data_IF_533316159905
#
_entry.id   IF_533316159905
#
_cell.length_a   1.000
_cell.length_b   1.000
_cell.length_c   1.000
_cell.angle_alpha   90.00
_cell.angle_beta   90.00
_cell.angle_gamma   90.00
#
_symmetry.space_group_name_H-M   'P 1'
#
loop_
_entity.id
_entity.type
_entity.pdbx_description
1 polymer ?
#
# COMPACT_ATOMS: atom_id res chain seq x y z
N UNK A 1 -17.44 -9.00 32.36
CA UNK A 1 -17.62 -7.45 31.98
C UNK A 1 -17.96 -7.55 30.51
N UNK A 2 -19.30 -7.01 30.18
CA UNK A 2 -20.07 -7.20 29.75
C UNK A 2 -19.67 -5.06 28.89
N UNK A 3 -18.90 -5.15 27.79
CA UNK A 3 -18.60 -4.32 27.12
C UNK A 3 -19.51 -3.59 26.34
N UNK A 4 -19.90 -2.62 27.60
CA UNK A 4 -21.02 -1.43 26.70
C UNK A 4 -20.65 -0.48 25.70
N UNK A 5 -20.94 -1.13 24.26
CA UNK A 5 -20.38 -0.99 22.74
C UNK A 5 -21.24 0.80 22.68
N UNK A 6 -22.38 0.64 22.93
CA UNK A 6 -22.96 2.23 23.12
C UNK A 6 -22.49 3.20 23.80
N UNK A 7 -22.03 2.91 25.39
CA UNK A 7 -21.30 3.94 26.36
C UNK A 7 -20.32 4.19 25.66
N UNK A 8 -19.07 3.10 24.83
CA UNK A 8 -17.58 3.31 24.04
C UNK A 8 -18.23 4.15 22.85
N UNK A 9 -18.98 4.17 22.14
CA UNK A 9 -18.94 5.03 20.79
C UNK A 9 -19.16 6.38 21.20
N UNK A 10 -19.90 6.50 22.22
CA UNK A 10 -20.52 7.72 22.66
C UNK A 10 -20.11 8.54 23.15
N UNK A 11 -18.76 8.10 23.86
CA UNK A 11 -17.56 8.87 24.81
C UNK A 11 -16.66 9.40 23.78
N UNK A 12 -16.06 7.96 22.70
CA UNK A 12 -15.33 8.05 21.26
C UNK A 12 -15.43 9.73 20.60
N UNK A 13 -16.83 9.23 20.15
CA UNK A 13 -17.17 10.55 19.71
C UNK A 13 -17.33 12.05 20.01
N UNK A 14 -17.74 12.25 21.40
CA UNK A 14 -17.57 13.11 22.37
C UNK A 14 -16.14 13.86 22.40
N UNK A 15 -14.96 13.22 22.54
CA UNK A 15 -14.14 13.00 22.64
C UNK A 15 -13.24 13.68 21.27
N UNK A 16 -13.91 13.42 20.18
CA UNK A 16 -13.51 13.02 19.07
C UNK A 16 -13.86 14.42 18.53
N UNK A 17 -15.10 15.28 18.61
CA UNK A 17 -15.60 16.73 18.69
C UNK A 17 -15.09 17.69 19.28
N UNK A 18 -14.25 17.46 20.85
CA UNK A 18 -13.42 18.28 21.55
C UNK A 18 -12.26 17.95 20.57
N UNK A 19 -11.91 17.30 20.14
CA UNK A 19 -10.04 16.95 19.57
C UNK A 19 -10.50 16.42 17.77
N UNK A 20 -10.60 16.99 16.89
CA UNK A 20 -10.98 16.43 16.02
C UNK A 20 -9.47 16.63 15.21
N UNK A 21 -8.87 17.52 15.17
CA UNK A 21 -7.23 17.14 14.88
C UNK A 21 -6.72 15.93 15.32
N UNK A 22 -6.45 15.86 16.55
CA UNK A 22 -6.17 14.25 16.98
C UNK A 22 -6.42 13.57 16.50
N UNK A 23 -8.09 13.60 15.79
CA UNK A 23 -8.97 12.56 14.73
C UNK A 23 -8.33 12.48 13.69
N UNK A 24 -7.62 13.36 13.13
CA UNK A 24 -7.14 13.38 12.11
C UNK A 24 -6.14 13.08 11.76
N UNK A 25 -5.22 13.65 12.41
CA UNK A 25 -3.70 13.38 12.48
C UNK A 25 -3.81 11.30 12.47
N UNK A 26 -4.64 11.03 13.50
CA UNK A 26 -4.65 9.94 13.97
C UNK A 26 -4.81 8.96 12.47
N UNK A 27 -5.97 9.66 11.84
CA UNK A 27 -6.91 8.96 10.88
C UNK A 27 -5.29 8.89 9.53
N UNK A 28 -4.92 10.01 9.17
CA UNK A 28 -4.21 10.18 8.02
C UNK A 28 -2.26 9.78 8.47
N UNK A 29 -2.12 9.51 9.95
CA UNK A 29 -1.26 8.64 9.99
C UNK A 29 -1.05 7.35 10.21
N UNK A 30 -2.50 6.84 10.39
CA UNK A 30 -2.90 5.45 10.32
C UNK A 30 -3.03 5.19 8.89
N UNK A 31 -2.73 5.72 7.53
CA UNK A 31 -3.08 5.44 6.25
C UNK A 31 -1.71 6.01 5.35
N UNK A 32 -1.11 6.42 5.92
CA UNK A 32 0.09 7.03 5.54
C UNK A 32 0.15 6.60 4.14
N UNK A 33 0.86 5.38 3.84
CA UNK A 33 0.97 4.64 2.79
C UNK A 33 0.43 4.76 1.85
N UNK A 34 -0.71 4.70 2.14
CA UNK A 34 -1.89 4.77 0.80
C UNK A 34 -1.50 5.67 -0.10
N UNK A 35 -1.02 7.18 0.28
CA UNK A 35 -1.30 8.55 -0.43
C UNK A 35 -0.27 9.20 -0.63
N UNK A 36 0.70 8.93 0.73
CA UNK A 36 1.79 9.64 0.65
C UNK A 36 2.98 9.17 -0.17
N UNK A 37 3.85 10.08 -0.92
CA UNK A 37 5.07 9.30 -1.51
C UNK A 37 5.99 9.51 -1.27
N UNK A 38 6.75 9.34 0.33
CA UNK A 38 7.68 9.72 1.05
C UNK A 38 8.33 8.61 1.58
N UNK A 39 8.93 8.69 2.96
CA UNK A 39 9.42 8.14 3.28
C UNK A 39 8.06 7.29 4.33
N UNK A 40 8.03 5.95 3.92
CA UNK A 40 7.13 4.77 5.00
C UNK A 40 7.54 5.18 6.45
N UNK A 41 6.51 5.29 7.22
CA UNK A 41 6.20 5.67 8.64
C UNK A 41 6.56 4.26 9.55
N UNK A 42 6.65 3.31 8.82
CA UNK A 42 7.02 1.88 9.07
C UNK A 42 8.55 1.47 9.10
N UNK A 43 8.65 1.04 10.74
CA UNK A 43 10.24 1.03 11.50
C UNK A 43 10.46 0.05 10.42
N UNK A 44 9.88 -0.71 9.72
CA UNK A 44 10.42 -1.86 8.54
C UNK A 44 11.02 -1.50 7.27
N UNK A 45 11.62 -0.53 7.06
CA UNK A 45 11.96 0.23 6.00
C UNK A 45 12.62 -1.24 4.80
N UNK A 46 12.72 -2.84 5.08
CA UNK A 46 13.16 -3.85 4.52
C UNK A 46 12.39 -4.04 4.12
N UNK A 47 12.35 -5.60 3.18
CA UNK A 47 11.18 -6.81 2.21
C UNK A 47 11.84 -7.67 3.21
N UNK A 48 10.88 -8.03 4.26
CA UNK A 48 11.71 -9.54 5.06
C UNK A 48 11.70 -11.00 3.94
N UNK A 49 13.08 -10.76 4.05
CA UNK A 49 13.53 -12.20 2.52
C UNK A 49 13.67 -13.38 3.41
N UNK A 50 14.05 -13.92 4.32
CA UNK A 50 14.16 -14.64 5.64
C UNK A 50 13.04 -14.88 6.14
N UNK A 51 11.81 -14.39 5.99
CA UNK A 51 10.51 -14.54 6.58
C UNK A 51 10.91 -14.25 8.46
N UNK A 52 9.80 -14.18 9.24
CA UNK A 52 9.82 -13.71 10.29
C UNK A 52 10.48 -14.61 11.63
N UNK A 53 10.73 -15.56 10.88
CA UNK A 53 10.93 -17.07 11.70
C UNK A 53 12.21 -18.21 11.36
N UNK A 54 12.69 -17.22 10.69
CA UNK A 54 14.13 -18.85 9.95
C UNK A 54 15.11 -18.56 9.89
N UNK A 55 15.23 -17.24 11.13
CA UNK A 55 16.52 -17.24 12.15
C UNK A 55 16.74 -19.05 12.91
N UNK A 56 17.67 -19.33 13.21
CA UNK A 56 18.03 -20.49 14.03
C UNK A 56 17.67 -20.81 15.20
N UNK A 57 17.53 -19.36 15.64
CA UNK A 57 16.59 -19.52 17.16
C UNK A 57 15.47 -19.28 17.20
N UNK A 58 15.02 -19.18 16.23
CA UNK A 58 13.40 -18.70 15.92
C UNK A 58 12.21 -19.71 14.83
N UNK A 59 13.41 -21.07 14.57
CA UNK A 59 12.18 -21.75 13.53
C UNK A 59 12.18 -22.58 14.01
N UNK A 60 11.07 -22.88 14.85
CA UNK A 60 10.44 -23.76 15.21
C UNK A 60 9.76 -24.80 15.07
N UNK A 61 9.54 -24.62 13.39
CA UNK A 61 8.99 -25.29 12.25
C UNK A 61 10.05 -26.24 11.05
N UNK A 62 11.27 -25.72 11.70
CA UNK A 62 12.85 -26.37 10.81
C UNK A 62 12.71 -26.10 9.45
N UNK A 63 11.93 -25.00 8.95
CA UNK A 63 11.77 -24.69 7.51
C UNK A 63 13.10 -24.49 7.21
N UNK A 64 13.48 -24.88 5.68
CA UNK A 64 14.56 -24.24 5.24
C UNK A 64 14.46 -24.25 3.80
N UNK A 65 15.46 -23.18 3.33
CA UNK A 65 14.87 -22.81 1.67
C UNK A 65 15.96 -22.91 1.43
N UNK A 66 15.45 -23.95 0.19
CA UNK A 66 16.61 -24.42 -0.88
C UNK A 66 16.48 -23.59 -2.26
N UNK A 67 17.38 -22.77 -2.62
CA UNK A 67 17.70 -22.06 -3.76
C UNK A 67 18.29 -22.79 -4.61
N UNK A 68 18.02 -23.46 -5.97
CA UNK A 68 19.08 -23.95 -7.05
C UNK A 68 19.30 -22.65 -7.59
N UNK A 69 19.45 -21.69 -7.56
CA UNK A 69 20.45 -20.20 -8.17
C UNK A 69 20.81 -19.55 -7.30
N UNK A 70 21.53 -19.87 -5.81
CA UNK A 70 22.31 -18.88 -5.25
C UNK A 70 22.61 -17.98 -5.09
N UNK A 71 22.56 -17.45 -6.49
CA UNK A 71 23.91 -16.24 -6.76
C UNK A 71 22.68 -15.07 -6.88
N UNK A 72 21.02 -15.72 -7.46
CA UNK A 72 19.41 -14.96 -7.55
C UNK A 72 19.39 -14.37 -6.26
N UNK A 73 19.34 -15.52 -5.13
CA UNK A 73 18.96 -16.03 -3.62
C UNK A 73 19.46 -14.06 -2.98
N UNK A 74 21.09 -14.53 -3.30
CA UNK A 74 22.08 -13.69 -2.48
C UNK A 74 21.79 -12.48 -2.90
N UNK A 75 21.62 -11.75 -4.27
CA UNK A 75 20.88 -10.57 -4.88
C UNK A 75 19.89 -10.48 -4.72
N UNK A 76 18.81 -10.97 -4.24
CA UNK A 76 17.51 -10.38 -3.97
C UNK A 76 17.50 -10.42 -2.48
N UNK A 77 18.28 -11.02 -1.82
CA UNK A 77 19.09 -10.76 -0.53
C UNK A 77 19.25 -9.39 -0.03
N UNK A 78 20.02 -9.35 -1.18
CA UNK A 78 20.65 -7.97 -0.62
C UNK A 78 20.08 -6.75 -0.78
N UNK A 79 19.27 -6.82 -1.86
CA UNK A 79 18.21 -5.96 -2.50
C UNK A 79 17.35 -5.97 -1.62
N UNK A 80 16.68 -6.34 -0.65
CA UNK A 80 15.84 -6.30 -0.18
C UNK A 80 16.03 -5.96 1.26
N UNK A 81 16.95 -6.42 1.92
CA UNK A 81 17.78 -5.61 3.17
C UNK A 81 18.45 -4.45 3.01
N UNK A 82 18.74 -3.90 2.00
CA UNK A 82 19.31 -2.80 1.87
C UNK A 82 18.67 -1.96 0.87
N UNK A 83 17.36 -0.96 1.41
CA UNK A 83 17.05 -0.17 -0.14
C UNK A 83 17.51 0.35 -0.99
N UNK A 84 18.08 -0.42 -1.54
CA UNK A 84 19.04 0.70 -2.53
C UNK A 84 18.20 1.20 -3.19
N UNK A 85 17.01 0.50 -3.94
CA UNK A 85 15.88 1.16 -4.53
C UNK A 85 15.29 2.41 -4.12
N UNK A 86 15.20 2.99 -3.09
CA UNK A 86 15.25 4.36 -2.48
C UNK A 86 16.55 5.59 -2.93
N UNK A 87 17.48 4.93 -3.44
CA UNK A 87 17.97 5.61 -3.84
C UNK A 87 18.10 6.56 -4.92
N UNK A 88 17.12 5.83 -6.10
CA UNK A 88 17.11 5.97 -7.85
C UNK A 88 15.72 6.89 -7.39
N UNK A 89 15.51 8.37 -7.89
CA UNK A 89 14.27 8.47 -7.81
C UNK A 89 13.40 8.34 -8.70
N UNK A 90 13.39 7.38 -9.89
CA UNK A 90 12.29 6.87 -10.50
C UNK A 90 11.89 5.95 -9.68
N UNK A 91 12.56 4.86 -9.42
CA UNK A 91 12.40 3.69 -9.06
C UNK A 91 11.56 4.18 -7.35
N UNK A 92 12.33 4.76 -6.73
CA UNK A 92 11.45 5.04 -5.76
C UNK A 92 10.10 5.53 -5.35
N UNK A 93 9.76 6.50 -6.23
CA UNK A 93 8.41 6.32 -6.74
C UNK A 93 7.27 5.13 -7.03
N UNK A 94 8.46 4.89 -8.39
CA UNK A 94 7.57 3.84 -8.77
C UNK A 94 7.43 2.09 -8.01
N UNK A 95 8.21 2.35 -6.78
CA UNK A 95 7.64 0.90 -5.88
C UNK A 95 7.63 1.32 -4.88
N UNK A 96 7.01 2.69 -4.58
CA UNK A 96 6.41 3.25 -3.56
C UNK A 96 4.63 2.71 -3.52
N UNK A 97 4.32 2.51 -2.09
CA UNK A 97 3.00 1.83 -2.10
C UNK A 97 1.82 2.96 -2.68
N UNK A 98 2.03 4.63 -2.48
CA UNK A 98 1.14 4.68 -2.48
C UNK A 98 0.53 5.39 -4.42
N UNK A 99 2.21 4.93 -5.18
CA UNK A 99 1.85 5.11 -6.52
C UNK A 99 1.13 4.38 -7.43
N UNK A 100 0.10 3.30 -6.91
CA UNK A 100 -1.02 2.67 -7.96
C UNK A 100 -2.22 3.97 -7.07
N UNK A 101 -2.34 4.48 -6.09
CA UNK A 101 -3.32 5.59 -5.63
C UNK A 101 -3.15 6.87 -6.95
N UNK A 102 -1.78 7.78 -6.56
CA UNK A 102 -1.74 8.69 -7.38
C UNK A 102 -1.63 8.27 -8.91
N UNK A 103 -1.55 7.39 -9.82
CA UNK A 103 -1.72 6.29 -10.77
C UNK A 103 -3.26 6.66 -11.13
N UNK A 104 -3.87 5.92 -10.02
CA UNK A 104 -5.58 5.88 -10.56
C UNK A 104 -6.16 7.17 -10.23
N UNK A 105 -5.49 8.05 -9.49
CA UNK A 105 -6.52 9.51 -9.35
C UNK A 105 -5.75 10.15 -11.07
N UNK A 106 -4.82 10.06 -11.37
CA UNK A 106 -4.24 10.42 -12.87
C UNK A 106 -4.86 10.06 -14.04
N UNK A 107 -5.01 8.72 -14.45
CA UNK A 107 -5.57 8.08 -14.94
C UNK A 107 -7.36 8.16 -15.12
N UNK A 108 -8.15 8.39 -14.08
CA UNK A 108 -9.37 9.20 -13.63
C UNK A 108 -9.48 10.55 -14.18
N UNK A 109 -8.40 11.63 -13.66
CA UNK A 109 -8.60 12.48 -14.35
C UNK A 109 -8.27 12.64 -16.19
N UNK A 110 -7.58 11.98 -16.53
CA UNK A 110 -7.44 11.61 -18.01
C UNK A 110 -8.59 11.56 -18.52
N UNK A 111 -8.97 10.26 -18.16
CA UNK A 111 -10.38 9.72 -18.83
C UNK A 111 -11.84 10.58 -18.46
N UNK A 112 -11.86 11.48 -17.65
CA UNK A 112 -12.42 12.43 -17.92
C UNK A 112 -12.11 13.40 -18.97
N UNK A 113 -10.79 14.64 -19.13
CA UNK A 113 -10.45 15.09 -19.98
C UNK A 113 -10.38 14.37 -21.39
N UNK A 114 -10.50 13.21 -22.01
CA UNK A 114 -10.92 12.68 -23.05
C UNK A 114 -12.46 12.32 -22.99
N UNK A 115 -13.39 12.66 -22.00
CA UNK A 115 -14.83 12.28 -22.56
C UNK A 115 -15.14 11.23 -22.29
N UNK A 116 -14.10 9.97 -21.88
CA UNK A 116 -14.20 8.68 -21.74
C UNK A 116 -14.70 8.33 -20.62
N UNK A 117 -16.98 8.49 -20.66
CA UNK A 117 -17.15 7.84 -19.16
C UNK A 117 -16.87 6.77 -19.05
N UNK A 118 -16.89 5.45 -19.63
CA UNK A 118 -17.04 4.10 -19.68
C UNK A 118 -15.78 3.33 -19.00
N UNK A 119 -14.53 4.23 -18.99
CA UNK A 119 -13.57 3.94 -18.22
C UNK A 119 -13.29 4.34 -16.87
N UNK A 120 -14.02 5.13 -16.50
CA UNK A 120 -14.40 5.71 -15.31
C UNK A 120 -14.90 4.87 -14.21
N UNK A 121 -15.76 3.85 -14.49
CA UNK A 121 -16.51 2.43 -14.09
C UNK A 121 -15.62 1.86 -13.21
N UNK A 122 -14.34 1.20 -13.49
CA UNK A 122 -13.86 0.16 -13.48
C UNK A 122 -12.28 1.37 -12.34
N UNK A 123 -12.35 2.63 -12.48
CA UNK A 123 -11.25 3.19 -11.59
C UNK A 123 -12.21 3.69 -10.13
N UNK A 124 -13.34 3.92 -10.23
CA UNK A 124 -14.47 3.89 -9.38
C UNK A 124 -14.65 2.78 -8.32
N UNK A 125 -14.27 1.62 -8.94
CA UNK A 125 -14.25 0.27 -8.52
C UNK A 125 -12.98 0.29 -7.68
N UNK A 126 -11.85 0.68 -7.89
CA UNK A 126 -10.62 0.64 -7.64
C UNK A 126 -10.26 1.76 -6.36
N UNK A 127 -11.02 2.96 -6.18
CA UNK A 127 -11.39 3.75 -5.40
C UNK A 127 -12.52 3.14 -4.45
N UNK A 128 -13.52 2.61 -4.63
CA UNK A 128 -13.64 1.95 -3.76
C UNK A 128 -13.04 0.73 -2.80
N UNK A 129 -12.46 0.25 -3.55
CA UNK A 129 -11.18 -0.63 -3.08
C UNK A 129 -10.15 0.15 -2.21
N UNK A 130 -9.92 0.94 -2.67
CA UNK A 130 -8.93 2.27 -1.90
C UNK A 130 -9.35 2.42 -0.37
N UNK A 131 -10.91 3.13 -0.82
CA UNK A 131 -11.62 3.11 0.98
C UNK A 131 -11.59 1.82 1.53
N UNK A 132 -11.81 1.06 0.75
CA UNK A 132 -12.14 -0.22 2.46
C UNK A 132 -10.30 -0.64 2.84
N UNK A 133 -9.37 -0.07 2.33
CA UNK A 133 -8.15 0.03 2.95
C UNK A 133 -8.11 0.87 3.92
N UNK A 134 -8.68 2.17 3.92
CA UNK A 134 -8.60 3.10 4.72
C UNK A 134 -9.05 2.89 6.48
N UNK A 135 -10.13 2.10 5.89
CA UNK A 135 -11.08 1.08 7.72
C UNK A 135 -9.92 -0.04 8.12
N UNK A 136 -8.73 -0.53 7.33
CA UNK A 136 -8.04 -1.54 7.99
C UNK A 136 -7.22 -0.74 9.28
N UNK A 137 -7.11 -1.91 10.11
CA UNK A 137 -6.26 -1.48 11.28
C UNK A 137 -4.29 -1.61 10.94
N UNK A 138 -4.39 -1.46 9.66
CA UNK A 138 -3.06 -1.26 9.68
C UNK A 138 -2.48 -1.36 8.08
N UNK A 139 -1.48 -0.88 7.70
CA UNK A 139 -1.20 -0.33 6.42
C UNK A 139 -0.54 -1.78 5.80
N UNK A 140 -0.55 -2.16 5.08
CA UNK A 140 0.24 -3.12 4.24
C UNK A 140 0.54 -3.23 3.05
N UNK A 141 1.67 -3.81 2.17
CA UNK A 141 1.82 -3.86 1.05
C UNK A 141 0.87 -4.66 0.68
N UNK A 142 1.01 -5.99 0.93
CA UNK A 142 -0.17 -6.94 0.73
C UNK A 142 -1.48 -6.61 0.56
N UNK A 143 -1.96 -5.87 1.17
CA UNK A 143 -3.54 -4.93 1.12
C UNK A 143 -3.99 -4.44 0.13
N UNK A 144 -2.39 -3.52 -0.86
CA UNK A 144 -2.33 -3.02 -1.74
C UNK A 144 -2.37 -3.77 -3.17
N UNK A 145 -2.18 -4.82 -2.83
CA UNK A 145 -1.57 -5.70 -3.74
C UNK A 145 -2.75 -5.79 -5.23
N UNK A 146 -4.30 -5.70 -5.01
CA UNK A 146 -5.31 -5.50 -5.75
C UNK A 146 -5.27 -4.44 -6.92
N UNK A 147 -5.15 -3.15 -5.84
CA UNK A 147 -4.58 -1.77 -6.43
C UNK A 147 -2.82 -1.78 -7.46
N UNK A 148 -1.95 -2.72 -7.26
CA UNK A 148 -0.66 -2.86 -7.80
C UNK A 148 -0.87 -3.42 -8.89
N UNK A 149 -1.63 -5.03 -8.85
CA UNK A 149 -2.11 -5.36 -9.99
C UNK A 149 -2.66 -4.36 -11.31
N UNK A 150 -3.60 -3.94 -10.61
CA UNK A 150 -4.13 -2.87 -11.74
C UNK A 150 -2.97 -1.85 -12.62
N UNK A 151 -1.97 -1.54 -11.84
CA UNK A 151 -1.19 -0.41 -12.57
C UNK A 151 -0.84 -0.47 -13.86
N UNK A 152 -0.78 -1.61 -14.22
CA UNK A 152 -0.70 -2.13 -16.15
C UNK A 152 -1.47 -1.63 -16.83
N UNK A 153 -2.91 -1.90 -16.21
CA UNK A 153 -4.40 -1.50 -17.09
C UNK A 153 -4.35 0.53 -16.82
N UNK A 154 -4.12 0.80 -16.00
CA UNK A 154 -4.30 2.13 -15.77
C UNK A 154 -2.86 2.89 -16.04
N UNK A 155 -1.89 2.41 -16.71
CA UNK A 155 -0.69 2.82 -17.47
C UNK A 155 -1.79 3.18 -19.05
N UNK A 156 -1.93 1.89 -19.70
CA UNK A 156 -2.74 1.64 -20.41
C UNK A 156 -3.81 2.96 -21.28
N UNK A 157 -4.66 2.82 -19.99
CA UNK A 157 -5.45 4.00 -20.32
C UNK A 157 -4.96 5.25 -20.33
N UNK A 158 -4.04 5.74 -19.53
CA UNK A 158 -3.34 6.97 -19.77
C UNK A 158 -2.21 7.05 -21.43
N UNK A 159 -1.94 6.19 -21.54
CA UNK A 159 -1.07 6.27 -22.73
C UNK A 159 -1.49 6.43 -24.36
N UNK A 160 -3.15 5.22 -24.21
CA UNK A 160 -3.69 5.31 -25.56
C UNK A 160 -3.12 4.20 -26.10
N UNK A 161 -2.49 2.99 -25.81
CA UNK A 161 -2.13 2.09 -26.49
C UNK A 161 -3.47 1.05 -27.04
N UNK A 162 -4.55 1.24 -26.95
CA UNK A 162 -5.55 0.65 -28.08
C UNK A 162 -5.27 1.13 -29.14
N UNK A 163 -4.71 -0.10 -29.97
CA UNK A 163 -3.82 -0.62 -30.82
C UNK A 163 -6.12 -0.36 -31.60
N UNK A 164 -6.51 0.58 -32.12
CA UNK A 164 -7.29 0.47 -33.48
C UNK A 164 -7.23 1.99 -34.06
#
# INVERSE_FOLDING_TARGET
MQADIGRFVRTWAEIGKRHPGIYLDSFLMGNWGYWYMGDSQYWISYILYDGAYLEGNLNILHITRNSHFQALSDWLREATLTPAFQSVPVLSVLLNQAFPFWLMLFAAGFAVWKHRAYEIIPLMLLLGCWGTLLLGPVVSLRYALPLIYCVPRMLEMIVGLTGK
#
